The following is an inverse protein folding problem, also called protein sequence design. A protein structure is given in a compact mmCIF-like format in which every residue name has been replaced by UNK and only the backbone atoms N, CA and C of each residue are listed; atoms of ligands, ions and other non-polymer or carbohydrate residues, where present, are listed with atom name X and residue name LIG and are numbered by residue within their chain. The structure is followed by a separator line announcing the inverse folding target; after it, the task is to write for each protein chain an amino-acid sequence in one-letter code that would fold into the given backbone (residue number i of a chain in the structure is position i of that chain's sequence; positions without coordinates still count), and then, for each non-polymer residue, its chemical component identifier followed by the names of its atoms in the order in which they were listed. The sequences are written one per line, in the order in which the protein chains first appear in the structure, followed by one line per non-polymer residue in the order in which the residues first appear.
data_IF_268496144828
#
_entry.id   IF_268496144828
#
_cell.length_a   1.000
_cell.length_b   1.000
_cell.length_c   1.000
_cell.angle_alpha   90.00
_cell.angle_beta   90.00
_cell.angle_gamma   90.00
#
_symmetry.space_group_name_H-M   'P 1'
#
loop_
_entity.id
_entity.type
_entity.pdbx_description
1 polymer ?
#
# COMPACT_ATOMS: atom_id res chain seq x y z
N UNK A 1 -27.00 10.21 4.90
CA UNK A 1 -25.54 9.93 4.33
C UNK A 1 -25.00 11.14 5.12
N UNK A 2 -24.05 10.08 6.00
CA UNK A 2 -23.01 11.31 7.00
C UNK A 2 -21.50 11.64 5.91
N UNK A 3 -21.61 12.43 6.32
CA UNK A 3 -20.09 12.63 5.75
C UNK A 3 -18.94 11.24 5.84
N UNK A 4 -18.65 11.13 4.48
CA UNK A 4 -17.58 9.93 4.56
C UNK A 4 -16.44 10.18 5.62
N UNK A 5 -15.70 11.22 5.48
CA UNK A 5 -15.07 12.09 6.17
C UNK A 5 -15.37 13.31 7.14
N UNK A 6 -15.05 13.59 7.94
CA UNK A 6 -15.47 15.60 8.81
C UNK A 6 -14.56 16.09 8.13
N UNK A 7 -15.03 17.08 6.84
CA UNK A 7 -13.96 18.12 6.14
C UNK A 7 -13.59 17.57 4.87
N UNK A 8 -14.04 16.35 4.43
CA UNK A 8 -13.13 16.47 3.23
C UNK A 8 -14.61 15.56 2.03
N UNK A 9 -14.82 17.10 1.03
CA UNK A 9 -15.85 16.98 0.05
C UNK A 9 -15.32 16.26 -0.89
N UNK A 10 -16.55 15.43 -1.30
CA UNK A 10 -16.54 14.20 -2.44
C UNK A 10 -15.20 14.58 -3.36
N UNK A 11 -15.77 16.20 -3.82
CA UNK A 11 -14.97 16.66 -5.00
C UNK A 11 -13.67 16.84 -5.08
N UNK A 12 -13.73 16.85 -3.37
CA UNK A 12 -11.74 16.87 -3.44
C UNK A 12 -10.76 15.28 -3.44
N UNK A 13 -12.13 14.01 -2.93
CA UNK A 13 -11.33 12.94 -3.48
C UNK A 13 -11.21 12.94 -4.38
N UNK A 14 -11.87 13.48 -5.51
CA UNK A 14 -12.19 13.53 -7.09
C UNK A 14 -11.08 14.20 -7.80
N UNK A 15 -10.18 14.64 -7.14
CA UNK A 15 -9.07 15.60 -7.29
C UNK A 15 -7.79 14.29 -7.32
N UNK A 16 -8.23 13.61 -6.35
CA UNK A 16 -6.51 12.95 -6.23
C UNK A 16 -6.49 11.98 -6.96
N UNK A 17 -5.40 12.06 -8.20
CA UNK A 17 -4.95 11.05 -9.02
C UNK A 17 -4.55 9.24 -8.74
N UNK A 18 -3.92 9.73 -7.01
CA UNK A 18 -2.95 8.38 -6.73
C UNK A 18 -2.60 8.42 -4.94
N UNK A 19 -2.81 7.48 -4.31
CA UNK A 19 -2.12 7.85 -3.11
C UNK A 19 -1.74 6.37 -2.95
N UNK A 20 -0.18 6.65 -2.43
CA UNK A 20 0.62 5.54 -1.88
C UNK A 20 1.30 5.85 -0.58
N UNK A 21 0.98 4.63 0.17
CA UNK A 21 1.11 4.20 1.08
C UNK A 21 2.61 3.37 1.68
N UNK A 22 3.08 3.01 2.42
CA UNK A 22 4.51 2.54 2.30
C UNK A 22 4.79 2.32 4.30
N UNK A 23 4.48 0.98 4.47
CA UNK A 23 4.67 0.70 5.83
C UNK A 23 3.50 1.30 6.71
N UNK A 24 2.35 1.39 6.23
CA UNK A 24 1.46 2.23 7.37
C UNK A 24 0.87 1.09 8.30
N UNK A 25 0.91 1.86 9.58
CA UNK A 25 0.78 0.46 10.99
C UNK A 25 -0.39 0.30 10.93
N UNK A 26 -1.46 0.70 10.09
CA UNK A 26 -2.74 0.46 9.68
C UNK A 26 -3.27 -0.88 8.61
N UNK A 27 -1.83 -1.10 8.19
CA UNK A 27 -2.54 -1.97 7.22
C UNK A 27 -3.38 -2.94 7.43
N UNK A 28 -3.77 -3.53 6.52
CA UNK A 28 -5.10 -4.80 6.61
C UNK A 28 -4.71 -6.00 5.41
N UNK A 29 -4.20 -6.92 5.88
CA UNK A 29 -3.96 -7.98 5.09
C UNK A 29 -5.12 -8.13 4.43
N UNK A 30 -4.79 -8.83 2.71
CA UNK A 30 -5.85 -9.23 1.92
C UNK A 30 -6.60 -7.90 1.44
N UNK A 31 -6.30 -6.85 1.39
CA UNK A 31 -7.28 -5.90 0.74
C UNK A 31 -6.76 -5.49 -0.34
N UNK A 32 -7.52 -4.85 -1.32
CA UNK A 32 -7.53 -5.25 -3.25
C UNK A 32 -7.01 -4.43 -3.45
N UNK A 33 -6.30 -3.27 -2.56
CA UNK A 33 -5.17 -1.97 -2.46
C UNK A 33 -4.09 -2.59 -2.38
N UNK A 34 -3.65 -3.60 -1.98
CA UNK A 34 -2.15 -3.78 -1.71
C UNK A 34 -1.65 -4.52 -2.22
N UNK A 35 -0.18 -3.96 -2.39
CA UNK A 35 1.17 -4.54 -3.69
C UNK A 35 2.48 -4.71 -3.10
N UNK A 36 2.30 -5.02 -1.73
CA UNK A 36 3.35 -5.35 -0.89
C UNK A 36 3.66 -7.08 -0.78
N UNK A 37 4.70 -7.31 0.42
CA UNK A 37 5.03 -8.73 -0.02
C UNK A 37 4.51 -9.42 1.06
N UNK A 38 3.64 -8.67 2.32
CA UNK A 38 3.29 -9.35 3.06
C UNK A 38 1.52 -9.80 3.07
N UNK A 39 1.53 -11.12 3.34
CA UNK A 39 0.27 -11.57 3.30
C UNK A 39 -0.55 -12.10 4.61
N UNK A 40 -1.74 -12.47 4.67
CA UNK A 40 -2.76 -13.08 5.72
C UNK A 40 -1.73 -13.50 6.76
N UNK A 41 -0.79 -14.56 6.20
CA UNK A 41 -0.05 -15.27 7.55
C UNK A 41 0.84 -14.44 7.99
N UNK A 42 1.05 -12.92 8.07
CA UNK A 42 2.25 -12.10 8.23
C UNK A 42 1.52 -11.06 9.62
N UNK A 43 0.11 -11.46 9.35
CA UNK A 43 -1.04 -10.81 10.14
C UNK A 43 -0.82 -8.76 10.13
N UNK A 44 -1.85 -8.59 10.45
CA UNK A 44 -2.20 -6.63 9.58
C UNK A 44 -1.38 -6.29 10.68
N UNK A 45 -1.23 -4.82 10.48
CA UNK A 45 -0.68 -4.25 11.37
C UNK A 45 -0.39 -3.51 12.78
N UNK A 46 -0.19 -2.69 13.06
CA UNK A 46 -0.24 -2.78 14.74
C UNK A 46 -1.24 -1.89 15.25
N UNK A 47 -1.93 -0.87 14.45
CA UNK A 47 -3.18 0.15 14.03
C UNK A 47 -4.25 -0.18 13.29
N UNK A 48 -4.81 -1.70 13.03
CA UNK A 48 -5.41 -2.18 12.19
C UNK A 48 -6.49 -1.30 12.02
N UNK A 49 -6.89 -1.44 10.55
CA UNK A 49 -8.11 -0.82 10.53
C UNK A 49 -9.87 -1.04 11.30
N UNK A 50 -10.40 -0.13 11.03
CA UNK A 50 -11.71 -1.11 11.29
C UNK A 50 -12.44 -1.31 10.10
N UNK A 51 -13.64 -2.01 9.91
CA UNK A 51 -14.14 -2.78 8.68
C UNK A 51 -14.51 -1.39 7.85
N UNK A 52 -15.47 -0.71 8.68
CA UNK A 52 -16.29 0.59 8.07
C UNK A 52 -14.92 1.31 7.33
N UNK A 53 -13.48 1.05 8.17
CA UNK A 53 -12.69 2.14 7.42
C UNK A 53 -12.36 1.29 6.14
N UNK A 54 -11.86 0.30 6.04
CA UNK A 54 -12.03 -0.74 4.92
C UNK A 54 -12.58 -0.84 3.93
N UNK A 55 -14.55 -0.52 4.00
CA UNK A 55 -15.15 -0.55 3.04
C UNK A 55 -14.82 0.87 2.31
N UNK A 56 -14.95 2.09 3.33
CA UNK A 56 -14.32 2.80 2.50
C UNK A 56 -13.46 3.35 2.03
N UNK A 57 -12.12 2.63 1.90
CA UNK A 57 -10.85 2.11 1.26
C UNK A 57 -10.91 1.81 0.12
N UNK A 58 -12.07 0.55 -0.31
CA UNK A 58 -12.43 0.28 -1.07
C UNK A 58 -13.20 0.17 -2.14
N UNK A 59 -13.90 1.57 -1.36
CA UNK A 59 -14.38 2.20 -2.54
C UNK A 59 -13.28 3.03 -3.28
N UNK A 60 -12.07 3.45 -3.14
CA UNK A 60 -11.74 4.17 -3.67
C UNK A 60 -9.95 2.95 -4.06
N UNK A 61 -10.06 2.06 -3.65
CA UNK A 61 -8.87 0.91 -4.26
C UNK A 61 -8.47 1.55 -5.68
N UNK A 62 -8.65 1.63 -6.29
CA UNK A 62 -8.16 1.92 -7.85
C UNK A 62 -7.60 3.43 -7.71
N UNK A 63 -7.36 4.53 -6.78
CA UNK A 63 -6.69 5.16 -6.20
C UNK A 63 -5.22 4.94 -5.12
N UNK A 64 -5.14 4.16 -4.50
CA UNK A 64 -4.57 3.77 -3.83
C UNK A 64 -3.76 2.23 -3.82
N UNK A 65 -2.63 2.29 -3.82
CA UNK A 65 -1.43 1.44 -3.75
C UNK A 65 -0.71 1.65 -2.21
N UNK A 66 -0.72 0.60 -1.07
CA UNK A 66 -0.35 0.58 -0.15
C UNK A 66 0.83 -0.91 -0.20
N UNK A 67 1.73 -0.16 0.14
CA UNK A 67 3.18 -1.45 0.33
C UNK A 67 3.22 -1.80 1.44
N UNK A 68 3.32 -3.14 1.78
CA UNK A 68 3.95 -3.70 3.15
C UNK A 68 4.90 -4.61 2.69
N UNK A 69 6.26 -4.92 3.74
CA UNK A 69 6.58 -5.67 3.93
C UNK A 69 6.90 -6.63 4.49
N UNK A 70 6.51 -7.77 4.54
CA UNK A 70 6.28 -8.76 5.17
C UNK A 70 7.52 -9.22 6.53
N UNK A 71 8.58 -8.12 6.65
CA UNK A 71 9.86 -8.14 7.58
C UNK A 71 9.34 -6.97 8.31
N UNK A 72 8.47 -6.09 8.01
CA UNK A 72 8.07 -4.79 8.24
C UNK A 72 7.36 -5.12 9.62
N UNK A 73 8.01 -4.64 11.15
CA UNK A 73 6.92 -4.84 12.23
C UNK A 73 6.03 -3.51 12.77
N UNK A 74 6.00 -2.85 11.82
CA UNK A 74 4.87 -2.15 12.04
C UNK A 74 3.27 -2.31 11.05
N UNK A 75 3.70 -2.44 9.62
CA UNK A 75 2.99 -2.75 8.74
C UNK A 75 2.26 -4.56 8.75
N UNK A 76 3.62 -5.23 9.07
CA UNK A 76 2.94 -6.70 9.48
C UNK A 76 3.36 -7.06 10.73
N UNK A 77 2.57 -7.02 11.86
CA UNK A 77 3.33 -7.90 13.46
C UNK A 77 4.09 -8.76 13.70
N UNK A 78 4.10 -9.52 12.35
CA UNK A 78 4.90 -10.90 12.42
C UNK A 78 5.83 -10.58 11.75
N UNK A 79 6.58 -9.54 11.34
CA UNK A 79 7.64 -9.32 11.36
C UNK A 79 8.88 -8.94 11.92
N UNK A 80 8.75 -10.07 12.77
CA UNK A 80 9.99 -10.24 14.36
C UNK A 80 10.58 -9.10 14.48
N UNK A 81 9.95 -7.46 14.76
CA UNK A 81 10.42 -6.75 15.42
C UNK A 81 11.20 -6.18 14.41
N UNK A 82 11.13 -6.25 13.51
CA UNK A 82 12.41 -5.53 12.38
C UNK A 82 11.89 -4.33 11.86
N UNK A 83 12.71 -3.08 12.55
CA UNK A 83 12.55 -1.63 12.35
C UNK A 83 13.04 -1.84 11.32
N UNK A 84 14.49 -2.61 10.56
CA UNK A 84 14.81 -2.25 9.04
C UNK A 84 14.03 -2.77 8.19
N UNK A 85 12.98 -3.35 8.36
CA UNK A 85 12.12 -4.00 7.31
C UNK A 85 11.16 -2.73 6.82
N UNK A 86 11.26 -2.24 8.04
CA UNK A 86 10.25 -0.66 8.51
C UNK A 86 10.69 0.32 6.71
N UNK A 87 12.30 0.43 7.61
CA UNK A 87 12.96 1.59 6.74
C UNK A 87 13.04 0.89 5.16
N UNK A 88 13.01 -0.44 5.05
CA UNK A 88 13.08 -1.18 3.67
C UNK A 88 11.96 -1.15 2.76
N UNK A 89 10.93 -0.75 3.01
CA UNK A 89 9.72 -0.73 2.41
C UNK A 89 9.82 0.24 1.53
N UNK A 90 10.37 1.29 1.61
CA UNK A 90 10.57 2.36 0.95
C UNK A 90 11.39 1.85 -0.24
N UNK A 91 13.02 1.47 -0.06
CA UNK A 91 13.57 1.26 -1.00
C UNK A 91 13.06 0.15 -1.74
N UNK A 92 12.65 -0.76 -1.37
CA UNK A 92 12.08 -1.95 -1.97
C UNK A 92 11.09 -1.80 -2.69
N UNK A 93 10.15 -0.76 -2.77
CA UNK A 93 8.70 -0.02 -3.50
C UNK A 93 9.40 0.98 -3.99
N UNK A 94 9.71 1.85 -3.65
CA UNK A 94 9.59 3.43 -4.46
C UNK A 94 9.91 2.83 -5.74
N UNK A 95 10.11 2.14 -6.55
CA UNK A 95 10.50 1.88 -8.25
C UNK A 95 8.84 1.27 -8.82
N UNK A 96 8.62 0.73 -8.19
CA UNK A 96 6.84 0.22 -8.73
C UNK A 96 6.23 1.32 -7.66
N UNK A 97 5.95 1.45 -7.04
CA UNK A 97 4.80 2.87 -6.43
C UNK A 97 5.12 4.03 -7.42
N UNK A 98 6.40 4.48 -7.93
CA UNK A 98 6.39 5.51 -8.77
C UNK A 98 5.63 5.10 -10.43
N UNK A 99 6.28 3.76 -10.59
CA UNK A 99 5.72 3.59 -11.83
C UNK A 99 4.18 3.31 -11.45
N UNK A 100 3.35 2.93 -10.64
CA UNK A 100 2.00 3.12 -10.72
C UNK A 100 1.26 4.35 -11.06
N UNK A 101 1.98 5.36 -9.85
CA UNK A 101 1.70 6.57 -10.10
C UNK A 101 2.14 7.07 -11.26
N UNK A 102 2.55 6.57 -12.21
CA UNK A 102 2.78 7.01 -13.31
C UNK A 102 2.04 6.69 -14.48
N UNK A 103 1.52 5.41 -14.28
CA UNK A 103 0.29 5.41 -14.73
C UNK A 103 -0.87 5.70 -15.20
N UNK A 104 -1.02 6.28 -13.53
CA UNK A 104 -2.40 6.85 -12.82
C UNK A 104 -2.23 7.95 -13.53
N UNK A 105 -1.43 9.00 -13.71
CA UNK A 105 -1.10 10.38 -14.43
C UNK A 105 -1.72 10.05 -15.91
N UNK A 106 -0.81 9.49 -16.60
CA UNK A 106 -0.66 9.04 -18.00
C UNK A 106 -1.91 8.44 -19.19
N UNK A 107 -2.87 7.52 -18.23
CA UNK A 107 -3.93 6.79 -18.43
C UNK A 107 -3.71 5.22 -18.36
N UNK A 108 -4.70 4.10 -17.35
CA UNK A 108 -4.82 2.94 -17.73
C UNK A 108 -4.64 2.52 -19.31
N UNK A 109 -3.24 2.31 -19.31
CA UNK A 109 -3.11 1.15 -20.17
C UNK A 109 -2.52 -0.03 -19.49
N UNK A 110 -2.81 -1.74 -19.75
CA UNK A 110 -2.39 -2.72 -19.08
C UNK A 110 -1.42 -2.41 -18.27
N UNK A 111 -1.49 -3.18 -17.02
CA UNK A 111 -0.73 -3.06 -15.68
C UNK A 111 0.52 -4.26 -16.42
N UNK A 112 2.09 -3.77 -15.81
CA UNK A 112 3.14 -5.33 -16.05
C UNK A 112 3.39 -5.40 -14.92
N UNK A 113 3.35 -7.40 -14.84
CA UNK A 113 3.40 -8.30 -13.82
C UNK A 113 4.79 -7.67 -12.82
N UNK A 114 3.87 -7.57 -11.98
CA UNK A 114 5.24 -7.59 -10.79
C UNK A 114 6.26 -8.72 -10.68
N UNK A 115 7.74 -9.25 -10.86
CA UNK A 115 8.58 -10.85 -11.15
C UNK A 115 8.55 -10.60 -9.63
N UNK A 116 8.07 -11.93 -9.38
CA UNK A 116 8.21 -13.08 -7.75
C UNK A 116 9.82 -12.75 -7.58
N UNK A 117 10.69 -12.48 -8.03
CA UNK A 117 12.10 -12.75 -7.70
C UNK A 117 12.57 -11.02 -7.62
N UNK A 118 13.17 -10.44 -6.69
CA UNK A 118 14.03 -9.36 -6.69
C UNK A 118 15.59 -9.84 -7.06
N UNK A 119 15.62 -10.14 -8.46
CA UNK A 119 17.54 -10.13 -8.65
C UNK A 119 17.89 -9.14 -7.74
N UNK A 120 18.72 -9.23 -6.93
CA UNK A 120 19.77 -8.28 -6.20
C UNK A 120 21.18 -8.90 -6.85
N UNK A 121 21.50 -8.39 -7.92
CA UNK A 121 22.65 -8.64 -8.71
C UNK A 121 23.30 -7.05 -8.90
N UNK A 122 24.12 -6.90 -8.45
CA UNK A 122 25.61 -6.29 -8.35
C UNK A 122 25.96 -4.92 -8.98
N UNK A 123 26.19 -3.84 -7.99
CA UNK A 123 27.27 -3.27 -8.76
C UNK A 123 28.67 -3.46 -7.94
N UNK A 124 29.14 -3.63 -8.88
CA UNK A 124 30.87 -3.91 -8.30
C UNK A 124 31.45 -2.99 -9.52
#
# INVERSE_FOLDING_TARGET
MGELIPGMLKELIDRITAVVLMGDPRHMACEEYHHGTAHKEDEDGVFPRSPEQVEILNSHKDKISSYCNRKDALCAVRGKRNLAGHYDTISSFVTPAKEWVLEMIDGIEELPEVPDELEVTKWI
#
